data_IF_060739963869
#
_entry.id   IF_060739963869
#
_cell.length_a   1.000
_cell.length_b   1.000
_cell.length_c   1.000
_cell.angle_alpha   90.00
_cell.angle_beta   90.00
_cell.angle_gamma   90.00
#
_symmetry.space_group_name_H-M   'P 1'
#
loop_
_entity.id
_entity.type
_entity.pdbx_description
1 polymer ?
#
# COMPACT_ATOMS: atom_id res chain seq x y z
N UNK A 1 13.07 10.68 -7.07
CA UNK A 1 11.34 10.56 -7.17
C UNK A 1 10.70 9.54 -6.29
N UNK A 2 9.58 9.68 -5.91
CA UNK A 2 9.15 9.11 -4.75
C UNK A 2 7.61 8.05 -5.39
N UNK A 3 7.39 6.93 -5.50
CA UNK A 3 6.25 6.27 -6.12
C UNK A 3 5.76 5.41 -4.67
N UNK A 4 4.54 5.66 -4.72
CA UNK A 4 3.35 5.69 -3.74
C UNK A 4 2.43 4.65 -4.86
N UNK A 5 2.90 3.24 -3.94
CA UNK A 5 1.77 2.45 -4.57
C UNK A 5 0.32 1.69 -3.60
N UNK A 6 -0.46 2.21 -3.76
CA UNK A 6 -1.72 1.91 -3.25
C UNK A 6 -2.46 0.81 -3.68
N UNK A 7 -3.02 0.43 -3.36
CA UNK A 7 -4.44 -0.69 -3.56
C UNK A 7 -5.00 -1.56 -2.24
N UNK A 8 -5.89 -2.44 -2.90
CA UNK A 8 -6.65 -3.50 -1.81
C UNK A 8 -5.48 -4.49 -1.48
N UNK A 9 -5.49 -5.48 -0.90
CA UNK A 9 -4.96 -6.53 -0.26
C UNK A 9 -4.96 -7.66 -1.88
N UNK A 10 -3.98 -8.40 -1.74
CA UNK A 10 -3.91 -9.39 -3.63
C UNK A 10 -3.81 -8.60 -4.39
N UNK A 11 -3.76 -7.02 -4.99
CA UNK A 11 -3.26 -6.57 -5.98
C UNK A 11 -2.10 -6.26 -6.51
N UNK A 12 -1.15 -7.12 -5.71
CA UNK A 12 0.05 -7.28 -6.48
C UNK A 12 1.39 -6.15 -6.32
N UNK A 13 0.72 -5.11 -5.23
CA UNK A 13 1.50 -3.75 -4.69
C UNK A 13 3.10 -3.93 -4.66
N UNK A 14 3.56 -5.36 -3.51
CA UNK A 14 4.51 -5.58 -3.44
C UNK A 14 5.47 -6.37 -4.51
N UNK A 15 4.71 -7.25 -5.62
CA UNK A 15 5.15 -7.73 -6.61
C UNK A 15 6.02 -6.15 -7.83
N UNK A 16 4.59 -5.40 -7.61
CA UNK A 16 4.93 -4.04 -8.84
C UNK A 16 5.97 -3.35 -7.98
N UNK A 17 6.18 -3.21 -5.98
CA UNK A 17 7.15 -2.55 -5.99
C UNK A 17 8.71 -3.43 -6.23
N UNK A 18 8.81 -4.80 -6.36
CA UNK A 18 10.11 -5.14 -6.39
C UNK A 18 9.93 -5.54 -7.87
N UNK A 19 9.30 -5.07 -8.55
CA UNK A 19 9.88 -5.03 -10.13
C UNK A 19 10.54 -3.06 -10.25
N UNK A 20 9.70 -2.61 -9.55
CA UNK A 20 10.64 -1.01 -9.99
C UNK A 20 12.57 -1.17 -9.38
N UNK A 21 12.14 -1.57 -8.19
CA UNK A 21 13.48 -2.41 -7.33
C UNK A 21 14.50 -2.62 -8.70
N UNK A 22 14.07 -4.32 -8.78
CA UNK A 22 15.02 -4.72 -9.99
C UNK A 22 14.89 -3.76 -11.45
N UNK A 23 14.35 -3.34 -11.79
CA UNK A 23 14.52 -2.42 -13.57
C UNK A 23 15.59 -1.32 -12.79
N UNK A 24 14.99 -0.32 -12.06
CA UNK A 24 15.24 1.04 -11.89
C UNK A 24 16.37 1.15 -10.47
N UNK A 25 16.18 0.37 -9.66
CA UNK A 25 17.41 0.32 -8.43
C UNK A 25 16.91 0.93 -7.30
N UNK A 26 15.43 1.82 -7.65
CA UNK A 26 14.34 2.19 -6.63
C UNK A 26 14.17 1.29 -5.33
N UNK A 27 14.88 1.58 -4.08
CA UNK A 27 14.18 0.59 -2.78
C UNK A 27 12.85 1.14 -2.67
N UNK A 28 12.52 -0.29 -1.70
CA UNK A 28 11.37 0.09 -1.39
C UNK A 28 10.70 -0.38 -0.26
N UNK A 29 9.73 0.25 0.77
CA UNK A 29 9.36 0.31 2.00
C UNK A 29 8.24 -0.45 1.92
N UNK A 30 7.89 -1.28 2.67
CA UNK A 30 6.28 -2.10 2.40
C UNK A 30 5.71 -1.27 3.88
N UNK A 31 5.26 -1.03 3.86
CA UNK A 31 3.91 -0.43 4.83
C UNK A 31 3.78 -1.40 5.81
N UNK A 32 3.45 -2.72 5.39
CA UNK A 32 2.99 -4.16 6.32
C UNK A 32 4.28 -4.15 6.82
N UNK A 33 5.35 -4.25 6.74
CA UNK A 33 6.74 -4.65 7.21
C UNK A 33 6.78 -3.62 8.45
N UNK A 34 6.81 -2.02 8.15
CA UNK A 34 6.47 -1.23 9.05
C UNK A 34 5.85 -1.60 10.46
N UNK A 35 4.12 -1.80 9.92
CA UNK A 35 3.41 -2.12 10.87
C UNK A 35 3.59 -3.54 11.81
N UNK A 36 4.04 -4.57 11.30
CA UNK A 36 4.61 -5.65 11.60
C UNK A 36 6.07 -5.75 12.75
N UNK A 37 6.73 -4.73 12.17
CA UNK A 37 7.91 -4.13 13.20
C UNK A 37 7.41 -3.39 14.47
N UNK A 38 6.24 -2.55 14.03
CA UNK A 38 6.43 -1.24 15.25
C UNK A 38 5.61 -2.19 16.36
N UNK A 39 4.28 -3.04 15.72
CA UNK A 39 3.53 -4.05 16.54
C UNK A 39 4.67 -5.15 17.42
N UNK A 40 5.49 -5.64 16.56
CA UNK A 40 6.43 -6.83 17.22
C UNK A 40 7.37 -5.97 18.13
N UNK A 41 7.78 -4.98 18.09
CA UNK A 41 8.73 -4.17 19.11
C UNK A 41 8.11 -3.69 20.66
N UNK A 42 6.54 -3.59 20.54
CA UNK A 42 6.20 -3.05 21.47
C UNK A 42 5.52 -1.75 21.65
N UNK A 43 6.61 -0.97 20.47
CA UNK A 43 6.34 0.59 20.55
C UNK A 43 5.22 1.04 20.38
N UNK A 44 4.26 0.43 19.51
CA UNK A 44 2.98 0.72 19.25
C UNK A 44 1.56 0.38 20.40
N UNK A 45 0.57 0.71 20.11
CA UNK A 45 -0.66 0.15 21.21
C UNK A 45 -1.66 -0.47 20.56
N UNK A 46 -1.33 -0.91 18.70
CA UNK A 46 -2.04 -2.06 17.97
C UNK A 46 -1.90 -3.02 18.17
N UNK A 47 -2.43 -4.15 17.60
CA UNK A 47 -2.50 -5.79 16.69
C UNK A 47 -2.68 -5.71 15.82
N UNK A 48 -1.71 -7.17 15.07
CA UNK A 48 -2.31 -6.83 13.50
C UNK A 48 -3.67 -6.56 13.32
N UNK A 49 -4.61 -7.49 14.16
CA UNK A 49 -6.22 -7.24 13.73
C UNK A 49 -6.81 -6.00 14.16
N UNK A 50 -6.37 -5.01 14.67
CA UNK A 50 -6.40 -3.74 14.86
C UNK A 50 -7.23 -3.19 13.50
N UNK A 51 -8.25 -2.19 13.48
CA UNK A 51 -8.91 -1.63 11.96
C UNK A 51 -8.27 -1.00 11.58
N UNK A 52 -8.59 -0.64 10.26
CA UNK A 52 -7.76 0.09 9.28
C UNK A 52 -7.89 1.53 9.52
N UNK A 53 -9.05 2.03 10.03
CA UNK A 53 -9.03 3.05 10.18
C UNK A 53 -8.46 3.73 11.53
N UNK A 54 -8.14 2.77 12.30
CA UNK A 54 -6.91 3.32 13.78
C UNK A 54 -5.31 3.23 13.02
N UNK A 55 -5.06 2.19 12.50
CA UNK A 55 -3.86 1.91 11.81
C UNK A 55 -3.32 3.00 10.63
N UNK A 56 -4.46 3.24 9.68
CA UNK A 56 -3.99 4.04 8.39
C UNK A 56 -3.43 5.28 9.23
N UNK A 57 -3.97 6.10 10.15
CA UNK A 57 -3.68 7.24 10.34
C UNK A 57 -2.62 7.51 11.36
N UNK A 58 -1.91 6.37 11.72
CA UNK A 58 -0.91 5.93 12.75
C UNK A 58 0.51 5.87 11.45
N UNK A 59 0.44 4.50 10.78
CA UNK A 59 0.98 4.55 10.06
C UNK A 59 1.62 5.65 8.97
N UNK A 60 0.22 5.90 8.42
CA UNK A 60 0.93 7.08 7.45
C UNK A 60 1.49 8.54 7.98
N UNK A 61 1.14 8.54 9.53
CA UNK A 61 2.01 9.54 10.50
C UNK A 61 3.49 9.56 9.85
N UNK A 62 3.79 8.34 9.84
CA UNK A 62 5.32 7.50 10.38
C UNK A 62 5.71 7.72 8.54
N UNK A 63 5.07 7.63 7.90
CA UNK A 63 5.35 6.84 6.61
C UNK A 63 5.55 8.62 5.86
N UNK A 64 4.35 9.41 5.84
CA UNK A 64 5.10 10.77 5.06
C UNK A 64 5.81 11.64 5.74
N UNK A 65 6.41 11.38 6.63
CA UNK A 65 7.54 12.05 7.50
C UNK A 65 8.72 11.38 6.69
N UNK A 66 9.04 10.03 6.44
CA UNK A 66 9.96 9.14 5.52
C UNK A 66 9.82 9.73 4.43
N UNK A 67 8.87 10.50 4.19
CA UNK A 67 8.84 10.58 2.54
C UNK A 67 9.52 11.81 2.09
N UNK A 68 9.03 12.92 3.24
CA UNK A 68 9.59 13.85 2.94
C UNK A 68 11.30 13.86 3.21
N UNK A 69 11.97 13.26 4.22
CA UNK A 69 13.34 12.81 4.53
C UNK A 69 14.23 12.54 3.17
N UNK A 70 13.18 11.69 2.27
CA UNK A 70 13.64 10.91 1.19
C UNK A 70 13.51 12.17 0.12
N UNK A 71 13.17 12.89 -0.34
CA UNK A 71 12.21 14.01 -1.10
C UNK A 71 13.79 15.08 -0.75
N UNK A 72 14.15 15.58 0.74
CA UNK A 72 14.95 16.29 1.14
C UNK A 72 16.14 15.87 0.78
N UNK A 73 16.24 14.73 0.88
CA UNK A 73 17.72 14.15 0.57
C UNK A 73 17.86 13.82 -0.90
N UNK A 74 17.27 14.20 -1.97
CA UNK A 74 17.16 13.17 -3.08
C UNK A 74 16.98 12.35 -3.63
N UNK A 75 16.32 11.63 -2.71
CA UNK A 75 16.50 10.29 -2.28
C UNK A 75 15.41 9.65 -3.86
N UNK A 76 15.34 8.59 -4.35
CA UNK A 76 14.53 7.57 -4.72
C UNK A 76 13.98 6.64 -4.15
N UNK A 77 12.48 6.13 -3.72
CA UNK A 77 11.69 5.54 -3.10
C UNK A 77 10.32 5.02 -3.62
N UNK A 78 10.27 4.04 -3.64
CA UNK A 78 8.83 3.29 -3.39
C UNK A 78 8.35 2.89 -2.24
N UNK A 79 6.93 3.72 -1.88
CA UNK A 79 6.40 3.17 -1.16
C UNK A 79 4.76 2.23 -1.00
N UNK A 80 4.76 1.32 -0.46
CA UNK A 80 3.75 0.47 -0.88
C UNK A 80 2.89 -0.16 0.03
N UNK A 81 1.57 0.02 0.09
CA UNK A 81 0.81 -0.48 1.00
C UNK A 81 -0.67 -0.33 1.08
N UNK A 82 -1.29 -0.90 1.80
CA UNK A 82 -3.18 -0.54 1.90
C UNK A 82 -3.02 0.88 2.45
N UNK A 83 -2.38 1.13 3.35
CA UNK A 83 -2.52 2.37 3.86
C UNK A 83 -2.03 3.65 3.61
N UNK A 84 -1.61 3.84 2.39
CA UNK A 84 -1.77 5.54 1.80
C UNK A 84 -3.03 5.48 1.70
N UNK A 85 -3.49 6.91 2.56
CA UNK A 85 -4.59 7.80 2.01
C UNK A 85 -4.69 8.39 0.83
N UNK A 86 -6.08 8.17 0.24
CA UNK A 86 -6.38 8.93 -1.00
C UNK A 86 -6.08 10.15 -0.95
N UNK A 87 -6.14 11.17 0.03
CA UNK A 87 -6.10 12.51 -0.02
C UNK A 87 -4.77 12.93 0.59
N UNK A 88 -3.67 11.87 0.47
CA UNK A 88 -2.06 11.90 0.70
C UNK A 88 -1.74 13.65 0.11
N UNK A 89 -2.25 13.97 -0.74
CA UNK A 89 -1.54 15.73 -1.14
C UNK A 89 -1.88 16.55 -0.22
N UNK A 90 -2.73 16.56 0.72
CA UNK A 90 -2.79 17.60 2.45
C UNK A 90 -1.89 17.51 3.01
N UNK A 91 -1.03 16.25 3.08
CA UNK A 91 0.38 16.20 3.88
C UNK A 91 1.81 16.73 3.73
N UNK A 92 1.52 17.50 1.69
CA UNK A 92 2.79 17.66 1.35
C UNK A 92 2.47 18.93 0.77
N UNK A 93 3.67 19.45 0.50
CA UNK A 93 4.09 21.14 0.18
C UNK A 93 3.40 20.81 -1.28
N UNK A 94 3.21 22.18 -2.54
CA UNK A 94 3.58 21.22 -4.02
C UNK A 94 4.62 21.44 -4.83
N UNK A 95 5.74 21.42 -4.02
CA UNK A 95 7.30 21.37 -3.89
C UNK A 95 7.50 19.53 -4.04
N UNK A 96 7.27 19.21 -2.81
CA UNK A 96 7.01 17.87 -2.64
C UNK A 96 6.17 17.00 -3.83
N UNK A 97 4.55 17.48 -4.06
CA UNK A 97 3.74 16.70 -4.55
C UNK A 97 4.61 16.31 -6.02
N UNK A 98 5.11 17.45 -6.46
CA UNK A 98 5.47 17.55 -7.80
C UNK A 98 7.37 16.07 -8.29
N UNK A 99 7.06 15.80 -6.80
CA UNK A 99 8.20 14.95 -7.04
C UNK A 99 7.65 13.39 -6.45
N UNK A 100 6.48 13.54 -6.32
CA UNK A 100 5.65 12.27 -5.68
C UNK A 100 4.73 12.02 -6.92
N UNK A 101 4.52 10.56 -7.37
CA UNK A 101 4.04 9.92 -7.80
C UNK A 101 3.21 8.92 -7.42
N UNK A 102 1.61 8.85 -7.27
CA UNK A 102 0.68 7.77 -6.72
C UNK A 102 0.14 7.08 -7.67
N UNK A 103 -0.18 5.46 -7.25
CA UNK A 103 -0.90 4.63 -8.38
C UNK A 103 -1.31 3.58 -7.63
N UNK A 104 -2.85 3.57 -7.82
CA UNK A 104 -3.57 2.43 -7.25
C UNK A 104 -3.88 0.94 -8.14
N UNK A 105 -3.52 -0.12 -7.18
CA UNK A 105 -3.81 -1.34 -8.09
C UNK A 105 -4.80 -1.71 -7.79
N UNK A 106 -5.85 -2.06 -8.47
CA UNK A 106 -7.17 -2.31 -8.62
C UNK A 106 -7.87 -3.37 -9.69
N UNK A 107 -8.48 -4.73 -9.08
CA UNK A 107 -9.15 -5.17 -9.87
C UNK A 107 -10.61 -4.99 -10.69
N UNK A 108 -10.71 -5.29 -11.93
CA UNK A 108 -11.39 -5.59 -12.33
C UNK A 108 -12.95 -6.41 -11.61
N UNK A 109 -13.86 -6.25 -11.81
CA UNK A 109 -14.88 -7.14 -10.73
C UNK A 109 -14.94 -8.09 -12.22
N UNK A 110 -14.84 -8.20 -13.11
CA UNK A 110 -14.75 -9.51 -14.19
C UNK A 110 -13.66 -9.99 -13.92
N UNK A 111 -12.53 -9.24 -13.72
CA UNK A 111 -11.67 -10.05 -13.29
C UNK A 111 -11.47 -10.88 -12.38
N UNK A 112 -11.62 -9.82 -10.98
CA UNK A 112 -12.15 -10.90 -9.64
C UNK A 112 -12.87 -12.06 -9.68
N UNK A 113 -14.04 -11.86 -10.87
CA UNK A 113 -14.95 -12.87 -10.72
C UNK A 113 -14.58 -13.69 -11.49
N UNK A 114 -14.05 -14.09 -12.36
CA UNK A 114 -13.34 -15.21 -13.55
C UNK A 114 -11.92 -15.62 -12.58
N UNK A 115 -10.96 -14.90 -11.69
CA UNK A 115 -9.90 -15.32 -11.44
C UNK A 115 -9.39 -15.33 -10.11
N UNK A 116 -10.67 -15.23 -9.24
CA UNK A 116 -10.46 -15.66 -7.82
C UNK A 116 -9.70 -16.40 -7.52
N UNK A 117 -10.03 -17.67 -7.63
CA UNK A 117 -8.76 -18.79 -7.01
C UNK A 117 -7.18 -18.46 -7.61
N UNK A 118 -7.08 -17.43 -8.39
CA UNK A 118 -5.78 -17.27 -9.20
C UNK A 118 -5.39 -16.40 -8.35
N UNK A 119 -6.11 -15.08 -7.73
CA UNK A 119 -5.45 -14.09 -6.73
C UNK A 119 -4.89 -14.83 -5.50
N UNK A 120 -5.70 -15.47 -4.91
CA UNK A 120 -5.70 -16.43 -3.80
C UNK A 120 -4.20 -17.25 -3.52
N UNK A 121 -4.07 -17.94 -5.17
CA UNK A 121 -3.13 -18.80 -5.03
C UNK A 121 -1.74 -17.79 -5.23
N UNK A 122 -1.66 -16.10 -5.39
CA UNK A 122 -0.60 -16.17 -5.95
C UNK A 122 -0.25 -14.98 -4.39
N UNK A 123 -1.00 -15.10 -3.42
CA UNK A 123 -0.88 -14.15 -2.14
C UNK A 123 0.23 -14.17 -1.55
N UNK A 124 1.26 -15.17 -1.70
CA UNK A 124 2.05 -15.98 -0.87
C UNK A 124 3.36 -15.50 -2.28
N UNK A 125 3.56 -14.98 -3.44
CA UNK A 125 4.45 -14.42 -4.68
C UNK A 125 5.48 -14.38 -4.26
N UNK A 126 5.69 -13.31 -2.90
CA UNK A 126 6.92 -12.67 -2.97
C UNK A 126 6.78 -12.53 -1.08
N UNK A 127 5.50 -12.71 -0.74
CA UNK A 127 5.74 -12.63 1.29
C UNK A 127 4.68 -13.52 1.39
N UNK A 128 5.50 -14.46 2.65
CA UNK A 128 4.58 -15.66 3.24
C UNK A 128 4.01 -14.77 4.55
N UNK A 129 3.03 -14.55 4.15
CA UNK A 129 1.37 -14.58 5.12
C UNK A 129 1.41 -15.57 6.14
N UNK A 130 1.85 -15.13 7.32
CA UNK A 130 1.72 -16.14 8.61
C UNK A 130 0.52 -16.02 8.98
N UNK A 131 -0.50 -16.60 8.97
CA UNK A 131 -2.03 -16.98 9.35
C UNK A 131 -2.80 -15.22 9.22
N UNK A 132 -3.10 -15.05 7.80
CA UNK A 132 -4.32 -14.16 7.25
C UNK A 132 -5.83 -15.44 7.36
N UNK A 133 -6.68 -14.99 7.94
CA UNK A 133 -8.08 -15.43 7.07
C UNK A 133 -8.22 -15.25 5.35
N UNK A 134 -8.88 -16.46 4.73
CA UNK A 134 -8.75 -16.15 3.09
C UNK A 134 -10.10 -15.00 2.78
N UNK A 135 -9.65 -14.03 2.32
CA UNK A 135 -10.61 -12.82 1.54
C UNK A 135 -11.55 -13.71 0.98
N UNK A 136 -12.59 -12.93 0.86
CA UNK A 136 -13.50 -13.57 0.06
C UNK A 136 -13.97 -13.05 -1.01
N UNK A 137 -14.75 -13.75 -1.84
CA UNK A 137 -14.46 -12.55 -3.31
C UNK A 137 -15.74 -11.50 -3.25
N UNK A 138 -16.26 -11.43 -2.28
CA UNK A 138 -17.55 -9.98 -2.24
C UNK A 138 -16.44 -9.40 -1.32
N UNK A 139 -15.19 -9.32 -0.09
CA UNK A 139 -14.73 -8.68 0.27
C UNK A 139 -13.90 -8.25 -0.94
N UNK A 140 -13.24 -8.79 -1.83
CA UNK A 140 -12.21 -8.43 -2.98
C UNK A 140 -13.10 -7.32 -3.65
N UNK A 141 -14.34 -7.46 -3.99
CA UNK A 141 -15.45 -6.81 -4.65
C UNK A 141 -15.49 -5.70 -4.50
N UNK A 142 -15.96 -5.58 -2.86
CA UNK A 142 -16.41 -4.15 -2.57
C UNK A 142 -15.02 -3.73 -2.08
N UNK A 143 -14.24 -4.11 -1.44
CA UNK A 143 -12.62 -3.15 -1.71
C UNK A 143 -11.83 -2.62 -2.91
N UNK A 144 -12.17 -3.22 -3.83
CA UNK A 144 -11.73 -2.74 -5.05
C UNK A 144 -12.91 -1.92 -5.80
N UNK A 145 -13.77 -2.07 -5.91
CA UNK A 145 -15.09 -1.20 -6.10
C UNK A 145 -15.01 0.58 -5.43
N UNK A 146 -14.50 0.11 -3.98
CA UNK A 146 -14.46 1.39 -2.82
C UNK A 146 -13.01 2.03 -3.50
N UNK A 147 -12.35 1.50 -3.45
CA UNK A 147 -10.99 2.12 -4.26
C UNK A 147 -11.00 2.94 -5.36
N UNK A 148 -11.74 1.97 -6.54
CA UNK A 148 -12.33 2.97 -7.85
C UNK A 148 -12.95 4.17 -8.08
N UNK A 149 -13.89 3.94 -7.00
CA UNK A 149 -14.59 5.60 -5.86
C UNK A 149 -13.13 6.31 -5.99
N UNK A 150 -12.91 6.34 -4.90
CA UNK A 150 -11.49 7.30 -4.49
C UNK A 150 -10.78 7.43 -5.20
N UNK A 151 -10.32 7.01 -6.08
CA UNK A 151 -10.03 7.20 -7.15
C UNK A 151 -9.88 8.14 -7.76
N UNK A 152 -11.46 7.95 -8.08
CA UNK A 152 -11.96 9.04 -9.18
C UNK A 152 -12.30 10.54 -8.56
N UNK A 153 -12.53 10.12 -7.06
CA UNK A 153 -12.85 11.93 -6.45
C UNK A 153 -11.86 12.54 -5.81
N UNK A 154 -10.33 11.61 -5.87
CA UNK A 154 -9.50 12.95 -5.62
C UNK A 154 -8.36 12.78 -6.26
N UNK A 155 -8.43 11.73 -7.64
CA UNK A 155 -7.54 12.32 -9.13
C UNK A 155 -6.51 11.52 -8.93
#
# INVERSE_FOLDING_TARGET
MILLIGGSTHTGKTLAAQRVLEKYSYPYLSIDHLKMGLIRSGICPFSPESPDEELTPFLWGIIKEIVKTAIENGQNLVVEGCYIPFDWKKDFTQACRERIRYVCLIFSENYIQRHYHDILNHENAIERRVESSPVTREELLRENRGNLEKCRFYG
#
